data_IF_804295128295
#
_entry.id   IF_804295128295
#
_cell.length_a   1.000
_cell.length_b   1.000
_cell.length_c   1.000
_cell.angle_alpha   90.00
_cell.angle_beta   90.00
_cell.angle_gamma   90.00
#
_symmetry.space_group_name_H-M   'P 1'
#
loop_
_entity.id
_entity.type
_entity.pdbx_description
1 polymer ?
#
# COMPACT_ATOMS: atom_id res chain seq x y z
N UNK A 1 25.56 38.01 -19.23
CA UNK A 1 25.74 36.52 -20.04
C UNK A 1 24.94 35.83 -18.81
N UNK A 2 24.03 34.82 -18.28
CA UNK A 2 23.45 33.43 -17.62
C UNK A 2 24.54 32.52 -18.23
N UNK A 3 25.56 32.04 -17.75
CA UNK A 3 25.85 30.82 -18.50
C UNK A 3 24.97 29.93 -18.55
N UNK A 4 25.40 28.78 -19.49
CA UNK A 4 24.41 27.66 -19.47
C UNK A 4 24.67 26.67 -18.42
N UNK A 5 25.69 26.64 -17.55
CA UNK A 5 25.51 26.56 -16.34
C UNK A 5 24.27 26.93 -15.56
N UNK A 6 23.89 28.48 -14.94
CA UNK A 6 23.33 28.27 -14.55
C UNK A 6 21.72 27.76 -15.17
N UNK A 7 21.64 27.72 -16.00
CA UNK A 7 20.34 27.41 -16.11
C UNK A 7 20.02 26.14 -16.25
N UNK A 8 21.31 25.21 -16.41
CA UNK A 8 21.12 23.52 -15.98
C UNK A 8 21.15 23.77 -14.36
N UNK A 9 21.86 24.17 -13.34
CA UNK A 9 21.52 24.13 -12.03
C UNK A 9 20.20 24.58 -11.72
N UNK A 10 19.67 25.56 -12.02
CA UNK A 10 17.95 26.48 -11.81
C UNK A 10 17.25 24.82 -12.05
N UNK A 11 17.26 24.46 -13.39
CA UNK A 11 16.53 23.35 -13.80
C UNK A 11 16.43 22.29 -13.07
N UNK A 12 17.50 21.56 -12.23
CA UNK A 12 18.02 20.35 -11.37
C UNK A 12 17.17 21.22 -10.37
N UNK A 13 17.49 22.26 -9.58
CA UNK A 13 17.16 22.86 -8.12
C UNK A 13 15.27 22.55 -8.38
N UNK A 14 15.13 23.18 -9.45
CA UNK A 14 13.39 23.02 -9.75
C UNK A 14 12.65 21.81 -9.84
N UNK A 15 13.35 21.01 -10.38
CA UNK A 15 12.93 19.62 -10.77
C UNK A 15 13.32 18.59 -9.00
N UNK A 16 13.92 19.16 -8.59
CA UNK A 16 14.42 18.33 -6.86
C UNK A 16 13.65 19.14 -6.36
N UNK A 17 12.93 20.55 -5.95
CA UNK A 17 11.94 20.77 -5.80
C UNK A 17 10.41 20.49 -5.57
N UNK A 18 10.23 20.18 -7.08
CA UNK A 18 8.86 19.50 -7.47
C UNK A 18 9.01 18.00 -6.96
N UNK A 19 9.83 17.14 -7.28
CA UNK A 19 9.74 16.30 -6.30
C UNK A 19 9.63 15.96 -5.08
N UNK A 20 9.42 16.75 -4.37
CA UNK A 20 9.52 16.95 -2.53
C UNK A 20 8.46 17.94 -2.21
N UNK A 21 7.68 18.31 -3.45
CA UNK A 21 5.92 18.97 -3.44
C UNK A 21 5.15 18.13 -2.43
N UNK A 22 4.11 18.13 -1.86
CA UNK A 22 3.41 17.74 -0.93
C UNK A 22 2.31 16.90 -2.26
N UNK A 23 2.61 15.63 -2.34
CA UNK A 23 1.49 15.07 -3.60
C UNK A 23 0.18 15.21 -3.93
N UNK A 24 -0.43 16.11 -2.54
CA UNK A 24 -1.57 16.35 -2.66
C UNK A 24 -2.29 17.82 -3.66
N UNK A 25 -0.85 18.30 -4.17
CA UNK A 25 -0.77 19.51 -4.62
C UNK A 25 -0.96 19.17 -6.11
N UNK A 26 -0.43 18.26 -6.73
CA UNK A 26 -0.10 17.72 -8.05
C UNK A 26 -1.18 17.22 -8.60
N UNK A 27 -1.24 15.60 -7.67
CA UNK A 27 -2.30 14.71 -7.41
C UNK A 27 -3.34 14.44 -6.68
N UNK A 28 -3.97 15.45 -6.60
CA UNK A 28 -5.85 15.45 -5.49
C UNK A 28 -6.10 14.61 -5.68
N UNK A 29 -6.21 13.42 -4.06
CA UNK A 29 -6.87 12.74 -3.65
C UNK A 29 -8.37 12.79 -3.53
N UNK A 30 -8.71 12.01 -4.58
CA UNK A 30 -10.54 11.14 -4.46
C UNK A 30 -10.88 10.26 -3.17
N UNK A 31 -11.19 10.86 -2.16
CA UNK A 31 -11.80 10.29 -0.77
C UNK A 31 -12.53 8.80 -1.30
N UNK A 32 -12.63 7.62 -1.48
CA UNK A 32 -13.40 6.65 -1.56
C UNK A 32 -14.64 6.48 -0.03
N UNK A 33 -15.94 6.63 -0.53
CA UNK A 33 -16.74 5.81 0.42
C UNK A 33 -17.54 4.92 0.72
N UNK A 34 -17.60 4.61 1.73
CA UNK A 34 -18.00 3.39 2.38
C UNK A 34 -19.18 2.47 1.21
N UNK A 35 -20.15 3.53 0.48
CA UNK A 35 -20.75 3.08 -0.33
C UNK A 35 -19.95 2.64 -2.16
N UNK A 36 -19.04 3.18 -2.04
CA UNK A 36 -18.39 2.90 -3.33
C UNK A 36 -17.55 1.50 -2.82
N UNK A 37 -16.62 1.60 -1.88
CA UNK A 37 -16.31 0.27 -1.35
C UNK A 37 -17.07 -0.47 -1.13
N UNK A 38 -18.37 -1.09 -0.62
CA UNK A 38 -18.94 -2.33 -0.14
C UNK A 38 -18.95 -2.83 -1.23
N UNK A 39 -19.25 -2.65 -2.47
CA UNK A 39 -19.58 -3.73 -3.61
C UNK A 39 -18.17 -4.02 -4.59
N UNK A 40 -17.17 -4.05 -4.25
CA UNK A 40 -16.14 -4.45 -4.35
C UNK A 40 -15.90 -5.94 -3.94
N UNK A 41 -15.20 -6.17 -4.93
CA UNK A 41 -15.09 -8.39 -5.12
C UNK A 41 -13.47 -8.40 -4.48
N UNK A 42 -13.57 -9.29 -3.55
CA UNK A 42 -12.20 -9.59 -3.25
C UNK A 42 -11.92 -10.82 -2.84
N UNK A 43 -11.15 -11.65 -3.53
CA UNK A 43 -10.82 -12.77 -3.30
C UNK A 43 -9.47 -13.23 -2.79
N UNK A 44 -9.92 -14.04 -1.30
CA UNK A 44 -9.08 -14.36 0.00
C UNK A 44 -8.11 -15.00 -1.01
N UNK A 45 -6.71 -14.43 -0.64
CA UNK A 45 -5.38 -15.07 -0.57
C UNK A 45 -5.12 -16.45 -0.35
N UNK A 46 -5.59 -16.21 1.68
CA UNK A 46 -5.48 -16.88 2.04
C UNK A 46 -5.42 -18.30 1.94
N UNK A 47 -6.56 -18.34 1.34
CA UNK A 47 -6.54 -19.96 0.75
C UNK A 47 -6.14 -20.34 -0.43
N UNK A 48 -5.78 -19.75 -1.02
CA UNK A 48 -4.49 -20.10 -2.36
C UNK A 48 -3.22 -20.82 -1.44
N UNK A 49 -3.00 -20.60 -0.28
CA UNK A 49 -1.62 -20.27 0.23
C UNK A 49 -2.17 -22.41 0.93
N UNK A 50 -3.11 -22.75 1.20
CA UNK A 50 -3.63 -23.73 1.90
C UNK A 50 -3.98 -24.48 0.26
N UNK A 51 -4.36 -24.65 -0.80
CA UNK A 51 -3.98 -25.35 -1.72
C UNK A 51 -5.91 -25.21 -2.13
N UNK A 52 -6.40 -23.97 -1.77
CA UNK A 52 -7.75 -24.34 -2.25
C UNK A 52 -7.76 -23.28 -3.08
N UNK A 53 -9.12 -23.31 -3.89
CA UNK A 53 -9.61 -22.32 -4.83
C UNK A 53 -10.27 -20.99 -3.84
N UNK A 54 -9.19 -20.03 -4.13
CA UNK A 54 -9.94 -18.77 -3.87
C UNK A 54 -10.97 -18.41 -3.45
N UNK A 55 -11.74 -18.47 -2.54
CA UNK A 55 -13.19 -17.25 -2.33
C UNK A 55 -13.40 -16.25 -2.63
N UNK A 56 -14.13 -15.62 -3.41
CA UNK A 56 -14.42 -14.61 -3.79
C UNK A 56 -15.50 -13.53 -2.76
N UNK A 57 -15.52 -12.91 -1.64
CA UNK A 57 -16.08 -12.31 -0.71
C UNK A 57 -16.58 -11.06 -1.10
N UNK A 58 -17.30 -10.28 -0.73
CA UNK A 58 -18.08 -8.86 -1.10
C UNK A 58 -17.04 -7.98 0.39
N UNK A 59 -16.56 -6.53 -0.37
CA UNK A 59 -15.94 -6.37 0.76
C UNK A 59 -16.91 -5.84 1.66
N UNK A 60 -18.09 -5.51 1.33
CA UNK A 60 -18.98 -5.46 2.83
C UNK A 60 -19.19 -6.55 3.79
N UNK A 61 -19.05 -7.33 3.73
CA UNK A 61 -18.95 -8.96 4.46
C UNK A 61 -17.64 -8.79 5.14
N UNK A 62 -16.84 -8.15 5.11
CA UNK A 62 -15.80 -8.43 6.14
C UNK A 62 -16.19 -7.48 7.29
N UNK A 63 -16.76 -6.20 7.00
CA UNK A 63 -16.96 -5.19 8.37
C UNK A 63 -19.00 -5.23 8.88
N UNK A 64 -19.43 -5.93 8.07
CA UNK A 64 -20.91 -5.62 8.25
C UNK A 64 -21.06 -6.49 9.47
N UNK A 65 -21.03 -7.01 10.16
CA UNK A 65 -21.23 -8.14 11.17
C UNK A 65 -20.81 -7.23 12.50
N UNK A 66 -19.35 -6.87 12.63
CA UNK A 66 -18.35 -6.25 14.47
C UNK A 66 -17.79 -4.95 13.46
N UNK A 67 -17.39 -4.42 12.25
CA UNK A 67 -16.67 -3.97 11.88
C UNK A 67 -15.62 -4.61 11.28
N UNK A 68 -14.51 -3.95 10.52
CA UNK A 68 -13.10 -4.71 10.34
C UNK A 68 -12.40 -3.40 10.73
N UNK A 69 -10.27 -4.24 10.66
CA UNK A 69 -10.08 -2.18 10.43
C UNK A 69 -8.77 -3.34 9.61
N UNK A 70 -8.72 -2.57 8.14
CA UNK A 70 -8.58 -2.76 7.01
C UNK A 70 -6.83 -2.15 6.82
N UNK A 71 -5.95 -2.92 6.54
CA UNK A 71 -4.42 -2.35 5.71
C UNK A 71 -4.57 -2.62 4.16
N UNK A 72 -4.81 -1.71 3.23
CA UNK A 72 -4.97 -1.32 2.37
C UNK A 72 -2.77 -1.15 1.61
N UNK A 73 -2.55 -2.49 1.35
CA UNK A 73 -1.06 -2.49 0.95
C UNK A 73 -0.85 -2.31 -0.49
N UNK A 74 -0.13 -0.53 -0.68
CA UNK A 74 0.09 -0.07 -1.90
C UNK A 74 1.30 -1.45 -2.75
N UNK A 75 2.25 -1.52 -2.36
CA UNK A 75 2.77 -2.85 -2.40
C UNK A 75 3.62 -3.91 -1.68
N UNK A 76 3.35 -5.08 -1.93
CA UNK A 76 3.75 -6.34 -0.94
C UNK A 76 5.31 -5.85 -1.15
N UNK A 77 5.98 -6.25 -1.96
CA UNK A 77 7.54 -6.14 -2.06
C UNK A 77 7.58 -4.76 -1.79
N UNK A 78 7.56 -3.75 -1.23
CA UNK A 78 7.94 -2.07 -0.48
C UNK A 78 8.52 -2.47 1.00
N UNK A 79 9.63 -2.13 1.12
CA UNK A 79 10.09 -2.02 2.30
C UNK A 79 9.17 -1.33 3.55
N UNK A 80 8.37 0.04 3.22
CA UNK A 80 7.61 0.31 3.86
C UNK A 80 6.38 -0.25 4.34
N UNK A 81 5.71 -0.43 3.15
CA UNK A 81 4.44 -1.56 3.24
C UNK A 81 4.85 -2.64 4.19
N UNK A 82 6.00 -3.38 4.18
CA UNK A 82 6.57 -4.46 5.16
C UNK A 82 6.75 -4.21 6.89
N UNK A 83 7.50 -2.79 6.72
CA UNK A 83 7.11 -2.06 8.08
C UNK A 83 6.22 -1.90 8.94
N UNK A 84 5.07 -1.25 8.29
CA UNK A 84 3.59 -1.07 8.41
C UNK A 84 2.84 -2.11 8.57
N UNK A 85 3.18 -3.04 7.78
CA UNK A 85 2.54 -4.78 7.86
C UNK A 85 3.29 -5.04 9.31
N UNK A 86 4.19 -5.24 9.97
CA UNK A 86 4.18 -5.50 10.76
C UNK A 86 4.18 -4.83 12.70
N UNK A 87 3.85 -3.26 12.40
CA UNK A 87 3.67 -2.71 13.23
C UNK A 87 1.80 -3.37 13.66
N UNK A 88 1.24 -2.99 11.99
CA UNK A 88 -0.02 -3.39 12.48
C UNK A 88 -0.45 -4.55 12.77
N UNK A 89 0.68 -5.73 12.84
CA UNK A 89 -0.28 -7.06 13.37
C UNK A 89 0.37 -7.50 15.12
N UNK A 90 0.89 -5.93 15.22
CA UNK A 90 1.06 -5.93 16.86
C UNK A 90 -0.07 -5.46 17.33
N UNK A 91 -1.19 -5.37 17.14
CA UNK A 91 -2.34 -4.80 17.07
C UNK A 91 -3.50 -5.86 17.58
N UNK A 92 -3.07 -6.94 16.72
CA UNK A 92 -3.90 -7.76 16.58
C UNK A 92 -4.54 -8.20 17.98
N UNK A 93 -3.79 -8.55 18.66
CA UNK A 93 -4.04 -9.38 19.96
C UNK A 93 -5.53 -8.79 20.84
N UNK A 94 -5.55 -7.12 20.62
CA UNK A 94 -6.09 -6.20 21.09
C UNK A 94 -7.29 -6.33 20.86
N UNK A 95 -7.32 -7.01 19.16
CA UNK A 95 -8.40 -6.14 18.41
C UNK A 95 -9.13 -7.74 18.06
N UNK A 96 -8.52 -8.51 18.11
CA UNK A 96 -8.99 -10.01 18.41
C UNK A 96 -9.24 -10.31 19.99
N UNK A 97 -9.32 -9.81 21.02
CA UNK A 97 -10.04 -9.83 22.02
C UNK A 97 -11.47 -9.07 22.29
N UNK A 98 -11.59 -8.36 21.20
CA UNK A 98 -13.02 -7.66 20.87
C UNK A 98 -13.65 -8.06 19.56
N UNK A 99 -13.23 -9.32 19.27
CA UNK A 99 -13.79 -10.24 18.04
C UNK A 99 -14.02 -8.87 16.66
N UNK A 100 -13.07 -8.15 16.42
CA UNK A 100 -13.01 -7.24 15.39
C UNK A 100 -11.93 -8.05 14.65
N UNK A 101 -12.33 -8.21 13.15
CA UNK A 101 -11.27 -8.56 12.41
C UNK A 101 -10.24 -7.65 11.90
N UNK A 102 -9.03 -7.73 11.56
CA UNK A 102 -7.77 -7.13 10.87
C UNK A 102 -7.34 -7.68 9.72
N UNK A 103 -7.05 -7.45 8.47
CA UNK A 103 -7.01 -7.98 7.54
C UNK A 103 -6.37 -7.38 6.81
N UNK A 104 -5.77 -7.60 5.15
CA UNK A 104 -4.81 -7.05 4.78
C UNK A 104 -5.31 -7.20 2.90
N UNK A 105 -5.45 -5.85 2.26
CA UNK A 105 -5.96 -5.96 1.24
C UNK A 105 -4.98 -5.47 -0.06
N UNK A 106 -4.39 -6.67 -1.28
CA UNK A 106 -3.59 -6.01 -1.98
C UNK A 106 -4.24 -5.52 -3.21
N UNK A 107 -3.57 -4.64 -4.12
CA UNK A 107 -4.02 -4.77 -5.68
C UNK A 107 -3.51 -5.83 -6.68
N UNK A 108 -2.40 -6.14 -6.21
CA UNK A 108 -1.34 -7.25 -7.41
C UNK A 108 -0.56 -8.81 -6.46
N UNK A 109 -0.98 -9.79 -7.39
CA UNK A 109 -0.63 -11.38 -6.97
C UNK A 109 0.57 -11.08 -6.73
N UNK A 110 1.72 -10.62 -7.44
CA UNK A 110 2.77 -10.74 -7.30
C UNK A 110 3.51 -10.22 -6.05
N UNK A 111 4.14 -11.75 -5.73
CA UNK A 111 4.74 -11.43 -3.98
C UNK A 111 3.76 -11.49 -2.97
N UNK A 112 2.13 -11.61 -3.45
CA UNK A 112 1.44 -10.73 -2.60
C UNK A 112 1.34 -12.45 -1.33
N UNK A 113 1.46 -13.46 -1.83
CA UNK A 113 1.40 -15.09 -1.13
C UNK A 113 2.41 -14.98 -0.38
N UNK A 114 3.76 -14.99 -0.68
CA UNK A 114 4.63 -14.54 0.07
C UNK A 114 4.45 -13.45 1.98
N UNK A 115 4.21 -12.40 0.76
CA UNK A 115 3.58 -11.06 1.96
C UNK A 115 2.99 -11.76 3.17
N UNK A 116 1.68 -12.06 1.98
CA UNK A 116 0.47 -13.01 3.21
C UNK A 116 1.31 -13.95 3.99
N UNK A 117 2.07 -14.81 3.92
CA UNK A 117 2.88 -15.67 5.02
C UNK A 117 3.43 -15.06 5.66
N UNK A 118 4.38 -13.88 5.39
CA UNK A 118 5.39 -13.40 6.39
C UNK A 118 5.01 -12.66 7.23
N UNK A 119 4.08 -11.81 6.64
CA UNK A 119 3.52 -10.18 7.35
C UNK A 119 2.41 -10.30 8.03
N UNK A 120 1.20 -11.52 7.71
CA UNK A 120 -0.17 -11.26 8.12
C UNK A 120 -0.32 -12.74 8.63
N UNK A 121 0.08 -13.42 9.78
CA UNK A 121 0.65 -14.69 10.10
C UNK A 121 -1.22 -14.76 11.29
N UNK A 122 -1.80 -15.64 10.60
CA UNK A 122 -3.21 -16.04 11.15
C UNK A 122 -4.55 -15.04 11.16
N UNK A 123 -4.00 -14.08 9.84
CA UNK A 123 -4.61 -13.08 9.62
C UNK A 123 -4.76 -13.40 7.67
N UNK A 124 -6.31 -12.47 7.75
CA UNK A 124 -6.43 -13.27 6.26
C UNK A 124 -6.47 -11.98 5.15
N UNK A 125 -5.74 -12.35 3.72
CA UNK A 125 -5.84 -11.23 3.05
C UNK A 125 -6.29 -11.48 1.91
N UNK A 126 -6.22 -10.04 1.43
CA UNK A 126 -7.20 -10.37 0.48
C UNK A 126 -6.74 -9.82 -0.85
N UNK A 127 -6.89 -10.59 -2.33
CA UNK A 127 -6.82 -9.62 -3.72
C UNK A 127 -8.41 -8.37 -4.02
N UNK A 128 -7.87 -7.65 -3.75
CA UNK A 128 -8.51 -6.53 -5.19
C UNK A 128 -8.49 -6.18 -6.26
N UNK A 129 -9.75 -7.38 -6.93
CA UNK A 129 -9.44 -8.11 -8.59
C UNK A 129 -9.82 -6.65 -8.85
N UNK A 130 -10.71 -5.21 -9.18
CA UNK A 130 -10.69 -4.09 -10.00
C UNK A 130 -9.68 -3.26 -8.90
N UNK A 131 -8.70 -3.39 -7.97
CA UNK A 131 -8.35 -2.06 -7.46
C UNK A 131 -8.71 -1.31 -7.37
N UNK A 132 -9.87 -1.25 -7.06
CA UNK A 132 -10.97 0.15 -6.41
C UNK A 132 -10.73 0.43 -5.33
N UNK A 133 -10.37 -0.28 -3.61
CA UNK A 133 -9.71 0.21 -2.76
C UNK A 133 -8.45 1.06 -2.93
N UNK A 134 -8.04 1.70 -3.74
CA UNK A 134 -6.95 2.32 -4.22
C UNK A 134 -7.91 3.87 -4.49
N UNK A 135 -8.49 3.74 -4.39
CA UNK A 135 -9.69 5.51 -4.55
C UNK A 135 -10.02 5.12 -6.43
N UNK A 136 -11.54 6.08 -6.25
CA UNK A 136 -12.21 5.95 -7.47
C UNK A 136 -11.16 6.80 -8.43
N UNK A 137 -9.98 7.74 -8.41
CA UNK A 137 -9.24 8.20 -9.15
C UNK A 137 -7.91 7.79 -8.88
N UNK A 138 -7.03 6.98 -9.86
CA UNK A 138 -5.93 5.99 -9.12
C UNK A 138 -4.48 7.54 -9.66
N UNK A 139 -3.92 7.22 -8.44
CA UNK A 139 -2.71 8.49 -8.75
C UNK A 139 -1.39 7.79 -9.17
N UNK A 140 -0.47 7.86 -9.97
CA UNK A 140 0.58 7.31 -9.96
C UNK A 140 1.73 8.15 -9.99
N UNK A 141 2.94 8.05 -9.24
CA UNK A 141 3.84 8.58 -9.03
C UNK A 141 5.68 8.07 -9.43
N UNK A 142 5.51 8.50 -11.17
CA UNK A 142 6.78 7.60 -11.31
C UNK A 142 8.08 7.98 -10.79
N UNK A 143 9.16 7.85 -11.24
CA UNK A 143 10.47 7.74 -10.84
C UNK A 143 10.19 9.36 -10.24
N UNK A 144 9.94 9.62 -9.69
CA UNK A 144 10.18 11.18 -9.57
C UNK A 144 9.67 10.79 -7.34
N UNK A 145 9.03 9.72 -7.36
CA UNK A 145 8.77 9.47 -6.07
C UNK A 145 10.22 8.69 -5.39
N UNK A 146 11.39 8.17 -6.18
CA UNK A 146 12.56 8.03 -5.57
C UNK A 146 13.12 9.03 -5.19
N UNK A 147 13.14 10.45 -5.80
CA UNK A 147 13.75 11.45 -5.05
C UNK A 147 12.85 12.24 -4.28
N UNK A 148 11.94 12.04 -3.17
CA UNK A 148 11.28 12.18 -2.56
C UNK A 148 12.56 11.65 -0.88
N UNK A 149 12.78 13.12 -0.23
CA UNK A 149 13.60 12.95 0.55
C UNK A 149 12.93 12.31 1.81
N UNK A 150 11.43 12.40 2.06
CA UNK A 150 11.03 11.85 3.40
C UNK A 150 10.79 10.30 2.90
N UNK A 151 10.54 10.03 1.74
CA UNK A 151 10.69 8.27 1.13
C UNK A 151 11.85 7.75 1.46
N UNK A 152 12.89 8.55 1.05
CA UNK A 152 14.25 8.03 1.37
C UNK A 152 14.73 7.98 2.78
N UNK A 153 14.50 8.87 3.72
CA UNK A 153 15.05 8.61 5.16
C UNK A 153 13.98 7.56 5.65
N UNK A 154 12.71 7.81 5.29
CA UNK A 154 11.62 6.46 5.89
C UNK A 154 12.52 5.28 5.62
N UNK A 155 12.81 4.69 3.80
CA UNK A 155 13.24 3.47 3.64
C UNK A 155 14.49 3.12 4.67
N UNK A 156 15.38 4.37 4.76
CA UNK A 156 16.39 3.95 5.32
C UNK A 156 16.70 3.45 7.16
N UNK A 157 15.37 4.15 7.64
CA UNK A 157 14.57 4.17 9.10
C UNK A 157 14.96 2.62 9.07
N UNK A 158 13.74 1.86 8.35
CA UNK A 158 13.48 0.96 8.43
C UNK A 158 14.09 -0.30 7.76
N UNK A 159 15.19 0.36 7.10
CA UNK A 159 16.27 -0.47 6.65
C UNK A 159 17.32 -0.83 8.03
N UNK A 160 17.69 -0.02 8.37
CA UNK A 160 17.52 0.04 9.65
C UNK A 160 17.40 -0.87 10.58
N UNK A 161 16.28 -0.99 10.92
CA UNK A 161 15.53 -2.09 11.77
C UNK A 161 15.15 -3.31 11.49
N UNK A 162 15.99 -3.88 10.06
CA UNK A 162 16.18 -5.01 9.56
C UNK A 162 15.00 -5.39 8.60
N UNK A 163 13.95 -4.39 8.25
CA UNK A 163 13.16 -4.70 7.32
C UNK A 163 13.45 -4.99 6.12
N UNK A 164 13.41 -5.94 5.48
CA UNK A 164 13.99 -6.36 4.00
C UNK A 164 12.61 -5.71 3.10
N UNK A 165 13.15 -5.46 1.70
CA UNK A 165 12.18 -4.87 0.71
C UNK A 165 12.62 -5.78 -0.40
N UNK A 166 11.75 -6.16 -1.33
CA UNK A 166 12.52 -6.44 -2.70
C UNK A 166 11.72 -5.02 -4.22
N UNK A 167 12.21 -5.58 -5.06
CA UNK A 167 11.58 -4.52 -6.35
C UNK A 167 10.68 -5.33 -7.21
N UNK A 168 9.93 -6.46 -6.90
CA UNK A 168 8.52 -7.06 -7.25
C UNK A 168 7.14 -6.01 -6.98
N UNK A 169 5.88 -5.92 -8.10
CA UNK A 169 5.21 -5.75 -8.15
C UNK A 169 5.42 -3.88 -8.60
N UNK A 170 4.01 -3.46 -8.32
CA UNK A 170 4.18 -1.83 -9.47
C UNK A 170 4.45 -0.64 -7.75
N UNK A 171 5.54 -0.41 -8.30
CA UNK A 171 6.03 0.89 -7.28
C UNK A 171 5.29 2.45 -7.72
N UNK A 172 4.75 2.28 -8.79
CA UNK A 172 4.11 3.71 -9.41
C UNK A 172 2.76 4.21 -8.53
N UNK A 173 1.50 3.16 -8.29
CA UNK A 173 0.64 3.31 -7.91
C UNK A 173 0.04 4.30 -6.30
N UNK A 174 0.05 5.44 -5.98
CA UNK A 174 -0.49 5.63 -4.89
C UNK A 174 -1.82 5.16 -3.90
N UNK A 175 -1.80 5.24 -2.50
CA UNK A 175 -2.87 4.98 -1.78
C UNK A 175 -3.00 6.25 -1.64
#
# INVERSE_FOLDING_TARGET
MFSLTWFIGGAVTAFLVYCNLPPKWILPLKNASLNYLKDIQLRKLTDSLYGKKGTVVKAEDLWAKKGAVIMVVRRPGCILCREEALEFMKIKSDLSALDIPLVGIVHEEEGAEEFARSFFTNSDVYFDIDKKFFGPKERRIMLTGLLNFRFILKTFGAWRKGVSGNLEGDGSLLG
#
